data_IF_451763195207
#
_entry.id   IF_451763195207
#
_cell.length_a   1.000
_cell.length_b   1.000
_cell.length_c   1.000
_cell.angle_alpha   90.00
_cell.angle_beta   90.00
_cell.angle_gamma   90.00
#
_symmetry.space_group_name_H-M   'P 1'
#
loop_
_entity.id
_entity.type
_entity.pdbx_description
1 polymer ?
#
# COMPACT_ATOMS: atom_id res chain seq x y z
N UNK A 1 -0.76 -11.79 -10.59
CA UNK A 1 -1.12 -10.00 -10.48
C UNK A 1 -1.94 -9.78 -11.84
N UNK A 2 -3.00 -9.07 -12.08
CA UNK A 2 -3.22 -8.50 -13.27
C UNK A 2 -2.19 -7.84 -14.07
N UNK A 3 -2.21 -7.65 -15.51
CA UNK A 3 -1.21 -6.20 -15.90
C UNK A 3 -1.93 -4.83 -15.26
N UNK A 4 -1.42 -3.83 -15.01
CA UNK A 4 -1.78 -2.67 -15.12
C UNK A 4 -1.54 -1.86 -16.63
N UNK A 5 -2.27 -0.93 -16.74
CA UNK A 5 -2.21 -0.06 -17.94
C UNK A 5 -2.58 1.06 -17.84
N UNK A 6 -2.01 2.22 -18.27
CA UNK A 6 -1.81 3.64 -18.68
C UNK A 6 -1.95 3.86 -20.41
N UNK A 7 -2.91 4.27 -20.77
CA UNK A 7 -2.75 4.56 -21.92
C UNK A 7 -2.83 6.49 -22.17
N UNK A 8 -1.84 7.21 -22.80
CA UNK A 8 -1.41 8.66 -22.52
C UNK A 8 -1.46 9.33 -23.94
N UNK A 9 -2.53 9.09 -24.71
CA UNK A 9 -2.89 8.94 -26.07
C UNK A 9 -2.07 8.34 -27.30
N UNK A 10 -0.92 8.48 -27.75
CA UNK A 10 -0.32 7.24 -28.51
C UNK A 10 0.94 6.63 -27.87
N UNK A 11 1.29 6.69 -26.63
CA UNK A 11 2.02 5.98 -25.96
C UNK A 11 0.95 5.08 -24.39
N UNK A 12 1.48 3.69 -24.80
CA UNK A 12 0.98 3.14 -23.66
C UNK A 12 1.73 2.48 -22.76
N UNK A 13 1.37 2.62 -21.43
CA UNK A 13 2.79 2.43 -20.41
C UNK A 13 1.91 0.85 -19.44
N UNK A 14 2.81 -0.07 -19.57
CA UNK A 14 2.47 -1.21 -19.00
C UNK A 14 3.27 -1.73 -17.73
N UNK A 15 2.25 -2.14 -16.69
CA UNK A 15 3.07 -2.84 -14.91
C UNK A 15 2.62 -3.68 -14.82
N UNK A 16 3.53 -4.73 -15.06
CA UNK A 16 3.30 -6.24 -14.89
C UNK A 16 3.54 -6.92 -13.15
N UNK A 17 4.36 -5.94 -12.78
CA UNK A 17 5.04 -6.58 -10.98
C UNK A 17 4.96 -4.98 -10.39
N UNK A 18 4.12 -5.05 -9.04
CA UNK A 18 4.49 -4.12 -8.16
C UNK A 18 5.77 -4.13 -7.33
N UNK A 19 6.75 -3.72 -7.62
CA UNK A 19 7.75 -3.43 -6.36
C UNK A 19 7.93 -3.05 -5.21
N UNK A 20 8.85 -3.61 -4.09
CA UNK A 20 8.39 -2.60 -2.83
C UNK A 20 8.61 -1.14 -2.51
N UNK A 21 9.58 -0.94 -3.65
CA UNK A 21 9.78 0.49 -3.59
C UNK A 21 8.61 1.51 -4.29
N UNK A 22 7.63 0.69 -5.25
CA UNK A 22 6.50 1.33 -5.47
C UNK A 22 5.43 1.39 -4.34
N UNK A 23 5.37 0.50 -3.88
CA UNK A 23 4.27 -0.09 -3.01
C UNK A 23 4.67 1.31 -1.52
N UNK A 24 5.62 1.48 -1.17
CA UNK A 24 6.26 2.21 -0.33
C UNK A 24 6.25 3.08 -0.56
N UNK A 25 6.19 4.05 -1.89
CA UNK A 25 5.94 5.29 -2.42
C UNK A 25 4.21 5.23 -2.23
N UNK A 26 3.53 4.41 -2.27
CA UNK A 26 2.50 4.73 -2.44
C UNK A 26 1.86 5.12 -1.58
N UNK A 27 2.21 4.35 -0.31
CA UNK A 27 1.91 4.33 0.97
C UNK A 27 2.40 5.84 1.41
N UNK A 28 3.58 6.57 1.46
CA UNK A 28 4.44 8.02 1.33
C UNK A 28 2.66 9.01 1.06
N UNK A 29 2.78 8.73 -0.19
CA UNK A 29 1.21 9.57 -1.20
C UNK A 29 -0.05 9.23 -0.31
N UNK A 30 -0.58 8.50 0.25
CA UNK A 30 -1.83 8.31 0.71
C UNK A 30 -1.32 9.07 2.17
N UNK A 31 -0.34 8.47 2.77
CA UNK A 31 -0.35 8.64 4.09
C UNK A 31 -0.48 10.74 4.02
N UNK A 32 -0.21 11.25 3.28
CA UNK A 32 0.13 12.68 2.77
C UNK A 32 -1.30 13.48 2.48
N UNK A 33 -1.95 11.97 1.57
CA UNK A 33 -3.36 12.64 1.15
C UNK A 33 -4.57 12.79 1.99
N UNK A 34 -4.17 13.73 2.98
CA UNK A 34 -5.13 13.60 4.43
C UNK A 34 -6.31 14.57 4.71
N UNK A 35 -6.73 15.27 3.20
CA UNK A 35 -7.55 16.30 2.63
C UNK A 35 -8.69 15.78 1.61
N UNK A 36 -9.89 16.54 2.08
CA UNK A 36 -10.96 16.25 1.63
C UNK A 36 -10.75 16.75 -0.30
N UNK A 37 -9.59 17.51 -0.40
CA UNK A 37 -9.52 18.50 -1.53
C UNK A 37 -9.40 17.87 -2.95
N UNK A 38 -10.18 17.75 -4.04
CA UNK A 38 -10.04 17.46 -5.51
C UNK A 38 -9.12 17.38 -5.79
N UNK A 39 -8.38 18.65 -5.67
CA UNK A 39 -6.63 19.40 -6.50
C UNK A 39 -5.84 17.91 -5.17
N UNK A 40 -5.76 18.34 -4.35
CA UNK A 40 -4.71 17.65 -3.85
C UNK A 40 -4.72 15.54 -4.21
N UNK A 41 -6.45 15.13 -4.15
CA UNK A 41 -6.34 13.94 -4.84
C UNK A 41 -6.01 13.86 -5.80
N UNK A 42 -6.33 14.39 -7.03
CA UNK A 42 -6.09 14.54 -8.31
C UNK A 42 -4.18 14.82 -8.35
N UNK A 43 -3.35 15.43 -7.59
CA UNK A 43 -1.95 15.57 -7.60
C UNK A 43 -1.34 14.33 -7.12
N UNK A 44 -2.32 13.81 -5.70
CA UNK A 44 -2.00 12.58 -5.34
C UNK A 44 -1.81 11.06 -6.35
N UNK A 45 -2.92 10.83 -7.24
CA UNK A 45 -3.22 10.10 -8.17
C UNK A 45 -2.12 10.03 -9.12
N UNK A 46 -1.79 11.33 -9.43
CA UNK A 46 -0.77 12.20 -10.56
C UNK A 46 0.37 11.32 -10.04
N UNK A 47 0.80 11.45 -8.99
CA UNK A 47 2.36 10.89 -8.11
C UNK A 47 2.26 9.51 -8.84
N UNK A 48 1.18 8.74 -7.85
CA UNK A 48 0.54 7.40 -8.20
C UNK A 48 0.69 6.83 -9.41
N UNK A 49 0.47 7.61 -10.18
CA UNK A 49 0.64 7.00 -11.89
C UNK A 49 2.08 6.95 -12.78
N UNK A 50 2.58 8.71 -11.91
CA UNK A 50 3.81 8.60 -11.85
C UNK A 50 5.21 7.43 -11.33
N UNK A 51 4.58 6.82 -10.23
CA UNK A 51 5.37 5.82 -9.17
C UNK A 51 5.48 4.32 -10.22
N UNK A 52 4.11 4.34 -10.74
CA UNK A 52 3.70 3.01 -10.87
C UNK A 52 4.67 2.50 -13.00
N UNK A 53 3.75 3.87 -13.26
CA UNK A 53 4.80 3.64 -14.57
C UNK A 53 5.52 4.30 -14.88
N UNK A 54 6.06 4.72 -14.18
CA UNK A 54 7.23 5.56 -14.55
C UNK A 54 6.97 6.88 -15.72
N UNK A 55 5.33 7.55 -16.03
CA UNK A 55 5.39 8.12 -16.81
C UNK A 55 5.11 9.43 -16.04
N UNK A 56 5.66 10.72 -17.01
CA UNK A 56 5.90 12.01 -17.05
C UNK A 56 4.72 12.48 -16.53
N UNK A 57 4.72 13.83 -15.68
CA UNK A 57 3.61 14.59 -15.52
C UNK A 57 2.84 15.04 -16.56
N UNK A 58 3.49 15.68 -17.58
CA UNK A 58 2.46 15.82 -18.16
C UNK A 58 1.91 15.37 -19.22
N UNK A 59 2.55 13.96 -19.19
CA UNK A 59 1.64 12.64 -20.17
C UNK A 59 0.74 12.14 -19.77
N UNK A 60 0.61 12.41 -17.74
CA UNK A 60 -0.54 12.18 -17.16
C UNK A 60 -1.41 12.63 -17.42
N UNK A 61 -1.16 14.42 -17.45
CA UNK A 61 -2.48 15.76 -17.38
C UNK A 61 -2.94 15.89 -18.45
N UNK A 62 -2.18 15.21 -19.79
CA UNK A 62 -2.53 14.91 -21.30
C UNK A 62 -3.70 13.87 -21.29
N UNK A 63 -3.35 13.15 -20.68
CA UNK A 63 -4.02 11.78 -21.16
C UNK A 63 -6.06 11.81 -20.71
N UNK A 64 -6.69 11.13 -21.54
CA UNK A 64 -8.04 10.97 -21.47
C UNK A 64 -7.86 10.76 -19.76
N UNK A 65 -9.00 11.77 -19.16
CA UNK A 65 -9.54 11.67 -18.03
C UNK A 65 -9.98 9.93 -17.73
N UNK A 66 -10.36 9.55 -18.63
CA UNK A 66 -11.74 7.71 -18.28
C UNK A 66 -10.36 7.17 -17.87
N UNK A 67 -8.96 7.26 -18.61
CA UNK A 67 -7.67 6.43 -18.59
C UNK A 67 -7.16 6.73 -17.67
N UNK A 68 -6.98 7.69 -17.32
CA UNK A 68 -6.15 8.00 -15.96
C UNK A 68 -6.88 7.74 -14.80
N UNK A 69 -8.38 7.63 -14.49
CA UNK A 69 -9.39 7.04 -13.53
C UNK A 69 -9.21 5.29 -13.21
N UNK A 70 -9.58 5.41 -14.72
CA UNK A 70 -9.64 3.56 -14.70
C UNK A 70 -7.80 3.27 -14.32
N UNK A 71 -6.98 3.05 -14.82
CA UNK A 71 -6.04 2.93 -13.79
C UNK A 71 -5.57 3.36 -13.02
N UNK A 72 -5.64 4.73 -12.68
CA UNK A 72 -5.51 4.78 -10.67
C UNK A 72 -6.38 4.11 -10.14
N UNK A 73 -7.76 3.42 -9.89
CA UNK A 73 -8.65 3.00 -9.45
C UNK A 73 -7.84 1.65 -9.63
N UNK A 74 -7.64 1.04 -10.90
CA UNK A 74 -6.86 -0.45 -10.52
C UNK A 74 -5.82 -1.01 -9.66
N UNK A 75 -4.51 0.30 -9.78
CA UNK A 75 -3.58 0.40 -8.54
C UNK A 75 -3.76 0.57 -7.31
N UNK A 76 -5.06 1.66 -7.11
CA UNK A 76 -5.48 1.68 -5.79
C UNK A 76 -6.14 0.01 -5.30
N UNK A 77 -6.93 -0.53 -6.03
CA UNK A 77 -7.50 -1.89 -5.99
C UNK A 77 -5.86 -2.93 -5.71
N UNK A 78 -5.31 -2.89 -6.60
CA UNK A 78 -3.78 -3.69 -6.17
C UNK A 78 -3.02 -3.29 -4.86
N UNK A 79 -2.96 -1.93 -4.86
CA UNK A 79 -2.03 -1.72 -3.66
C UNK A 79 -3.03 -2.30 -2.59
N UNK A 80 -4.60 -1.88 -2.06
CA UNK A 80 -5.27 -1.78 -0.88
C UNK A 80 -5.81 -3.10 -1.00
N UNK A 81 -6.29 -3.68 -2.11
CA UNK A 81 -7.12 -5.08 -1.96
C UNK A 81 -6.46 -6.01 -1.88
N UNK A 82 -4.89 -6.15 -2.40
CA UNK A 82 -4.09 -7.24 -2.68
C UNK A 82 -3.25 -7.54 -2.06
N UNK A 83 -2.08 -6.07 -2.46
CA UNK A 83 -0.78 -5.96 -1.51
C UNK A 83 -1.24 -5.77 -0.11
N UNK A 84 -2.19 -5.35 0.80
CA UNK A 84 -2.26 -4.73 1.81
C UNK A 84 -2.79 -5.87 2.73
N UNK A 85 -3.91 -6.73 1.95
CA UNK A 85 -4.28 -8.00 3.08
C UNK A 85 -3.33 -8.73 2.95
N UNK A 86 -2.45 -9.05 2.28
CA UNK A 86 -1.41 -10.03 2.38
C UNK A 86 0.03 -9.80 3.66
N UNK A 87 -0.07 -8.39 4.34
CA UNK A 87 0.26 -7.71 5.44
C UNK A 87 -0.34 -8.66 6.64
N UNK A 88 -1.50 -8.84 6.33
CA UNK A 88 -2.28 -9.57 7.42
C UNK A 88 -2.04 -10.69 7.52
N UNK A 89 -2.21 -11.71 6.19
CA UNK A 89 -1.60 -13.01 6.17
C UNK A 89 -0.08 -13.23 6.89
N UNK A 90 0.11 -12.51 7.11
CA UNK A 90 1.88 -12.20 7.73
C UNK A 90 1.64 -12.30 9.50
N UNK A 91 0.46 -12.19 10.15
CA UNK A 91 0.41 -12.39 11.18
C UNK A 91 -0.73 -13.54 11.44
N UNK A 92 -0.70 -14.78 11.09
CA UNK A 92 -1.65 -15.88 11.49
C UNK A 92 -2.18 -16.32 12.88
N UNK A 93 -1.42 -15.72 14.32
CA UNK A 93 -2.25 -16.19 14.86
C UNK A 93 -3.15 -14.93 16.03
N UNK A 94 -3.07 -13.90 15.14
CA UNK A 94 -4.42 -12.84 15.38
C UNK A 94 -4.75 -11.92 14.34
N UNK A 95 -5.59 -12.44 12.89
CA UNK A 95 -6.54 -12.03 12.24
C UNK A 95 -7.88 -10.95 13.05
N UNK A 96 -7.92 -11.60 14.17
CA UNK A 96 -9.26 -10.44 14.54
C UNK A 96 -9.02 -9.05 15.69
N UNK A 97 -7.77 -9.21 15.70
CA UNK A 97 -7.36 -7.64 16.70
C UNK A 97 -7.63 -6.66 15.75
N UNK A 98 -8.24 -6.42 14.73
CA UNK A 98 -8.49 -5.32 13.81
C UNK A 98 -9.87 -4.98 14.18
N UNK A 99 -10.82 -5.58 14.31
CA UNK A 99 -12.04 -5.72 14.81
C UNK A 99 -11.76 -4.90 16.64
N UNK A 100 -11.73 -3.15 16.61
CA UNK A 100 -11.93 -2.63 17.65
C UNK A 100 -13.29 -3.31 18.13
N UNK A 101 -13.63 -4.46 19.14
CA UNK A 101 -14.77 -4.43 19.64
C UNK A 101 -15.41 -3.54 20.00
N UNK A 102 -16.82 -2.99 19.74
CA UNK A 102 -17.32 -2.09 20.16
C UNK A 102 -17.74 -1.72 22.00
N UNK A 103 -17.12 -1.58 22.46
CA UNK A 103 -17.32 -1.04 24.02
C UNK A 103 -18.80 -0.47 24.04
N UNK A 104 -19.37 -1.19 25.45
CA UNK A 104 -20.69 -0.88 25.53
C UNK A 104 -20.96 0.68 26.30
N UNK A 105 -19.55 1.38 26.37
CA UNK A 105 -19.63 2.61 26.43
C UNK A 105 -19.53 3.66 25.12
N UNK A 106 -19.04 2.87 24.13
CA UNK A 106 -18.51 4.13 22.93
C UNK A 106 -19.83 5.28 22.72
N UNK A 107 -20.99 4.61 22.87
CA UNK A 107 -22.36 5.68 22.43
C UNK A 107 -22.69 6.32 23.90
N UNK A 108 -21.68 6.69 25.25
CA UNK A 108 -22.19 7.24 25.99
C UNK A 108 -20.87 8.21 26.11
N UNK A 109 -19.44 7.69 25.51
CA UNK A 109 -17.97 8.16 25.41
C UNK A 109 -18.80 9.52 24.17
N UNK A 110 -19.19 8.99 23.08
CA UNK A 110 -19.04 9.94 22.10
C UNK A 110 -20.27 11.43 22.36
N UNK A 111 -21.37 10.77 23.02
CA UNK A 111 -22.26 11.37 23.70
C UNK A 111 -21.38 12.65 24.58
N UNK A 112 -20.83 12.18 25.40
CA UNK A 112 -20.24 12.79 26.57
C UNK A 112 -19.18 13.86 26.32
N UNK A 113 -18.74 13.43 24.77
CA UNK A 113 -17.16 14.07 24.21
C UNK A 113 -16.28 13.78 24.64
N UNK A 114 -16.03 12.34 25.53
CA UNK A 114 -14.94 11.54 26.21
C UNK A 114 -14.10 10.78 24.84
N UNK A 115 -14.47 10.83 23.53
CA UNK A 115 -14.13 10.06 23.21
C UNK A 115 -12.76 10.64 22.18
N UNK A 116 -11.86 11.33 23.18
CA UNK A 116 -10.05 10.69 22.47
C UNK A 116 -9.78 9.50 22.28
N UNK A 117 -10.30 9.54 21.04
CA UNK A 117 -10.32 8.37 20.19
C UNK A 117 -8.93 8.98 19.45
N UNK A 118 -7.56 8.64 20.07
CA UNK A 118 -6.29 9.05 19.46
C UNK A 118 -6.92 8.34 17.71
N UNK A 119 -6.71 9.01 16.76
CA UNK A 119 -7.03 9.10 15.52
C UNK A 119 -6.86 7.54 15.04
N UNK A 120 -6.68 6.46 15.44
CA UNK A 120 -5.92 5.41 15.08
C UNK A 120 -4.54 5.67 14.79
N UNK A 121 -3.49 5.31 14.92
CA UNK A 121 -2.47 5.47 13.97
C UNK A 121 -2.85 5.21 12.42
N UNK A 122 -2.24 6.34 11.55
CA UNK A 122 -2.39 6.14 9.96
C UNK A 122 -2.11 4.73 9.60
N UNK A 123 -3.44 4.61 8.75
CA UNK A 123 -3.05 3.06 8.20
C UNK A 123 -2.08 3.09 7.67
N UNK A 124 -1.50 4.06 6.23
CA UNK A 124 -0.13 3.83 5.70
C UNK A 124 0.38 4.23 6.35
N UNK A 125 0.96 4.85 7.67
CA UNK A 125 1.63 4.62 8.17
C UNK A 125 2.17 4.08 9.19
N UNK A 126 1.24 2.44 9.13
CA UNK A 126 1.49 1.01 9.72
C UNK A 126 2.08 0.50 8.71
N UNK A 127 1.82 0.72 7.05
CA UNK A 127 1.91 -0.01 6.06
C UNK A 127 3.04 0.31 5.92
N UNK A 128 3.65 1.60 5.71
CA UNK A 128 4.84 2.13 5.56
C UNK A 128 5.47 1.41 6.47
N UNK A 129 5.51 1.06 7.92
CA UNK A 129 6.61 0.60 8.94
C UNK A 129 6.54 -0.87 8.31
N UNK A 130 5.64 -1.55 8.60
CA UNK A 130 5.38 -2.65 7.89
C UNK A 130 6.12 -3.31 6.81
N UNK A 131 6.18 -2.65 5.85
CA UNK A 131 7.26 -2.68 4.62
C UNK A 131 8.58 -2.67 4.96
N UNK A 132 9.26 -1.59 5.70
CA UNK A 132 10.32 -1.10 6.24
C UNK A 132 10.54 -2.63 7.45
N UNK A 133 10.04 -3.26 8.00
CA UNK A 133 9.98 -4.19 8.92
C UNK A 133 10.73 -5.51 8.26
N UNK A 134 9.64 -5.77 7.29
CA UNK A 134 10.19 -7.19 6.31
C UNK A 134 11.13 -6.88 5.77
N UNK A 135 11.69 -5.77 5.21
CA UNK A 135 12.78 -5.32 4.31
C UNK A 135 13.98 -6.10 5.77
N UNK A 136 13.99 -5.61 6.68
CA UNK A 136 15.14 -5.34 7.80
C UNK A 136 14.95 -7.20 7.94
N UNK A 137 13.74 -7.76 8.05
CA UNK A 137 13.39 -9.28 8.17
C UNK A 137 15.07 -9.89 7.21
N UNK A 138 13.70 -9.37 5.89
CA UNK A 138 14.65 -10.11 5.00
C UNK A 138 16.16 -9.86 4.55
N UNK A 139 16.80 -8.91 5.27
CA UNK A 139 17.99 -8.61 4.93
C UNK A 139 18.85 -9.37 6.18
N UNK A 140 18.40 -9.20 7.57
CA UNK A 140 18.56 -9.97 8.40
C UNK A 140 19.01 -11.69 8.65
N UNK A 141 18.00 -11.69 7.96
CA UNK A 141 17.38 -13.51 8.53
C UNK A 141 17.65 -14.31 7.28
N UNK A 142 17.17 -13.36 5.79
CA UNK A 142 17.55 -14.24 4.65
C UNK A 142 19.20 -13.57 3.78
N UNK A 143 19.56 -12.54 4.25
CA UNK A 143 21.08 -12.43 3.62
C UNK A 143 20.37 -11.47 2.36
N UNK A 144 19.67 -10.97 2.24
CA UNK A 144 19.23 -10.44 0.75
C UNK A 144 19.96 -8.43 1.19
N UNK A 145 20.35 -8.43 0.07
CA UNK A 145 20.74 -6.75 0.14
C UNK A 145 19.57 -6.12 -0.30
N UNK A 146 19.65 -4.46 0.56
CA UNK A 146 18.96 -3.59 0.26
C UNK A 146 17.95 -3.34 -0.73
N UNK A 147 19.28 -3.59 -1.55
CA UNK A 147 18.95 -3.26 -3.53
C UNK A 147 17.56 -3.82 -3.62
N UNK A 148 18.04 -5.79 -3.71
CA UNK A 148 17.15 -6.81 -3.80
C UNK A 148 16.11 -6.69 -3.05
N UNK A 149 15.91 -6.14 -1.91
CA UNK A 149 15.02 -6.16 -1.07
C UNK A 149 13.22 -5.13 -2.04
N UNK A 150 14.06 -4.08 -2.68
CA UNK A 150 13.22 -2.86 -2.92
C UNK A 150 12.99 -2.71 -4.22
N UNK A 151 13.59 -3.71 -4.99
CA UNK A 151 13.64 -3.79 -6.56
C UNK A 151 12.76 -5.33 -6.65
N UNK A 152 12.38 -6.29 -5.85
CA UNK A 152 11.79 -6.78 -5.35
C UNK A 152 10.45 -6.64 -5.93
N UNK A 153 9.68 -7.71 -6.46
CA UNK A 153 7.99 -7.70 -6.40
C UNK A 153 7.34 -8.31 -4.74
N UNK A 154 6.57 -7.17 -4.79
CA UNK A 154 5.97 -7.12 -2.99
C UNK A 154 5.65 -8.22 -2.85
N UNK A 155 4.83 -8.94 -3.53
CA UNK A 155 3.98 -10.12 -3.91
C UNK A 155 4.70 -10.87 -3.34
N UNK A 156 6.05 -11.59 -4.28
CA UNK A 156 6.92 -12.65 -3.98
C UNK A 156 7.98 -12.33 -2.53
N UNK A 157 8.23 -11.24 -2.96
CA UNK A 157 8.89 -11.24 -1.21
C UNK A 157 8.19 -11.22 0.31
N UNK A 158 6.63 -11.04 0.10
CA UNK A 158 5.64 -11.20 1.21
C UNK A 158 5.49 -12.77 0.89
N UNK A 159 5.46 -13.23 0.26
CA UNK A 159 5.16 -14.94 -0.66
C UNK A 159 6.44 -15.50 0.58
N UNK A 160 7.12 -15.25 0.43
CA UNK A 160 9.35 -15.82 0.84
C UNK A 160 9.22 -15.50 2.30
N UNK A 161 8.52 -14.64 2.74
CA UNK A 161 8.63 -14.20 4.51
C UNK A 161 7.39 -14.95 4.76
N UNK A 162 6.34 -14.88 4.27
CA UNK A 162 5.32 -15.98 5.25
C UNK A 162 5.66 -17.07 5.21
N UNK A 163 6.26 -18.06 3.72
CA UNK A 163 7.12 -18.87 4.10
C UNK A 163 8.19 -19.16 5.70
N UNK A 164 9.49 -18.56 5.31
CA UNK A 164 9.96 -18.66 6.48
C UNK A 164 9.69 -18.27 8.05
N UNK A 165 8.35 -17.25 7.85
CA UNK A 165 8.21 -17.20 9.20
C UNK A 165 7.48 -18.87 10.00
N UNK A 166 6.58 -19.35 9.11
CA UNK A 166 5.61 -20.33 9.26
C UNK A 166 7.03 -21.43 9.85
N UNK A 167 7.94 -21.62 9.14
CA UNK A 167 8.94 -23.22 9.07
C UNK A 167 10.58 -22.16 10.21
N UNK A 168 9.53 -21.82 10.91
CA UNK A 168 11.00 -21.17 12.01
C UNK A 168 11.40 -21.83 12.88
N UNK A 169 10.32 -23.00 13.34
CA UNK A 169 9.86 -23.83 14.20
C UNK A 169 10.81 -25.13 13.89
N UNK A 170 10.53 -25.44 12.44
CA UNK A 170 10.96 -26.85 12.19
C UNK A 170 12.41 -26.97 12.28
N UNK A 171 13.34 -26.52 13.13
CA UNK A 171 14.37 -26.88 13.59
C UNK A 171 15.21 -26.71 14.68
#
# INVERSE_FOLDING_TARGET
MPELILSCGHKEYVCTTISVEMYRRYTEIMERNDSDSISDAFEANTKILMTVFGARQREVEEADPEDVLSAVKEIHFMMQDVITKKFLDLNPEHPEKIQKEKSAFDEYDEENGYNDEDPGENLWKICRENVDRIVKICINLMKNSYQQCIEADIMSLLDHAAFEIRTVDEK
#
